data_IF_110570047141
#
_entry.id   IF_110570047141
#
_cell.length_a   1.000
_cell.length_b   1.000
_cell.length_c   1.000
_cell.angle_alpha   90.00
_cell.angle_beta   90.00
_cell.angle_gamma   90.00
#
_symmetry.space_group_name_H-M   'P 1'
#
loop_
_entity.id
_entity.type
_entity.pdbx_description
1 polymer ?
#
# COMPACT_ATOMS: atom_id res chain seq x y z
N UNK A 1 5.25 0.75 -12.18
CA UNK A 1 6.15 2.64 -11.53
C UNK A 1 6.68 2.41 -10.36
N UNK A 2 8.07 2.76 -10.62
CA UNK A 2 8.47 2.16 -9.26
C UNK A 2 9.04 3.69 -8.67
N UNK A 3 8.63 3.56 -7.51
CA UNK A 3 9.38 4.77 -5.94
C UNK A 3 10.50 4.42 -5.72
N UNK A 4 11.86 5.50 -5.75
CA UNK A 4 12.84 5.06 -5.33
C UNK A 4 12.93 6.10 -3.95
N UNK A 5 12.90 5.79 -2.66
CA UNK A 5 13.32 5.98 -1.33
C UNK A 5 14.71 6.11 -1.00
N UNK A 6 15.31 6.81 -1.14
CA UNK A 6 16.60 7.34 -0.32
C UNK A 6 16.97 8.18 0.05
N UNK A 7 16.53 8.15 1.66
CA UNK A 7 17.23 9.89 2.30
C UNK A 7 18.78 9.39 2.46
N UNK A 8 19.13 8.07 3.16
CA UNK A 8 20.07 7.11 3.36
C UNK A 8 20.36 6.06 3.07
N UNK A 9 21.80 5.90 2.18
CA UNK A 9 22.34 5.03 1.71
C UNK A 9 21.70 3.34 1.56
N UNK A 10 20.20 3.34 0.46
CA UNK A 10 19.95 1.92 -0.44
C UNK A 10 19.16 2.36 -1.23
N UNK A 11 18.89 2.34 -2.78
CA UNK A 11 17.62 2.37 -3.83
C UNK A 11 16.74 1.27 -2.95
N UNK A 12 15.73 1.85 -2.47
CA UNK A 12 14.75 0.59 -2.22
C UNK A 12 13.77 0.98 -3.52
N UNK A 13 13.09 0.19 -4.38
CA UNK A 13 12.26 0.27 -5.35
C UNK A 13 10.55 0.05 -4.44
N UNK A 14 10.13 0.43 -4.99
CA UNK A 14 8.18 0.27 -4.38
C UNK A 14 7.30 0.08 -5.54
N UNK A 15 6.97 -0.85 -5.97
CA UNK A 15 5.97 -1.11 -6.88
C UNK A 15 4.89 -2.11 -6.47
N UNK A 16 3.60 -0.74 -6.94
CA UNK A 16 2.07 -1.54 -6.25
C UNK A 16 1.77 -2.01 -7.27
N UNK A 17 1.41 -3.11 -7.20
CA UNK A 17 0.26 -3.90 -7.98
C UNK A 17 -1.49 -4.29 -7.72
N UNK A 18 -1.97 -5.23 -8.29
CA UNK A 18 -3.31 -5.58 -8.04
C UNK A 18 -3.97 -4.19 -7.26
N UNK A 19 -3.99 -3.10 -7.73
CA UNK A 19 -4.41 -2.10 -6.75
C UNK A 19 -6.11 -2.02 -7.36
N UNK A 20 -7.06 -2.60 -6.37
CA UNK A 20 -8.49 -2.86 -6.36
C UNK A 20 -8.92 -1.73 -5.49
N UNK A 21 -9.74 -1.12 -6.38
CA UNK A 21 -11.07 0.13 -5.52
C UNK A 21 -12.67 -0.48 -5.62
N UNK A 22 -13.22 -1.41 -4.55
CA UNK A 22 -14.11 -1.51 -4.59
C UNK A 22 -14.75 -0.65 -3.24
N UNK A 23 -14.36 0.46 -3.60
CA UNK A 23 -15.21 1.78 -2.10
C UNK A 23 -16.29 2.01 -3.14
N UNK A 24 -17.47 2.08 -2.08
CA UNK A 24 -18.86 2.59 -2.57
C UNK A 24 -18.54 4.52 -3.15
N UNK A 25 -19.04 4.48 -3.75
CA UNK A 25 -19.01 6.03 -4.40
C UNK A 25 -19.86 6.83 -3.80
N UNK A 26 -19.27 8.10 -3.61
CA UNK A 26 -19.79 9.02 -2.80
C UNK A 26 -21.06 9.39 -2.65
N UNK A 27 -21.56 9.08 -3.62
CA UNK A 27 -23.12 9.40 -4.67
C UNK A 27 -23.69 8.50 -4.86
N UNK A 28 -23.74 7.04 -4.16
CA UNK A 28 -24.49 5.94 -3.65
C UNK A 28 -24.61 5.12 -2.64
N UNK A 29 -25.58 4.77 -2.34
CA UNK A 29 -26.41 4.57 -0.91
C UNK A 29 -25.93 3.05 -0.87
N UNK A 30 -24.29 2.12 -0.35
CA UNK A 30 -24.51 0.98 -0.58
C UNK A 30 -24.46 0.44 0.68
N UNK A 31 -24.84 -0.96 0.69
CA UNK A 31 -24.84 -2.07 1.87
C UNK A 31 -23.37 -1.83 2.59
N UNK A 32 -22.62 -2.04 2.14
CA UNK A 32 -20.98 -2.18 2.60
C UNK A 32 -20.47 -0.80 1.91
N UNK A 33 -19.67 -0.24 2.61
CA UNK A 33 -18.42 1.07 2.30
C UNK A 33 -17.45 0.14 1.20
N UNK A 34 -17.36 -0.97 1.06
CA UNK A 34 -16.04 -1.91 0.16
C UNK A 34 -14.78 -1.29 0.78
N UNK A 35 -14.01 -1.81 -0.02
CA UNK A 35 -12.49 -1.59 0.16
C UNK A 35 -11.45 -0.54 -0.30
N UNK A 36 -10.28 -0.27 -0.93
CA UNK A 36 -9.35 -0.62 -0.98
C UNK A 36 -8.10 -1.49 -0.56
N UNK A 37 -7.36 -1.86 -1.90
CA UNK A 37 -6.90 -2.60 -1.69
C UNK A 37 -5.39 -2.77 -2.68
N UNK A 38 -3.99 -2.97 -2.12
CA UNK A 38 -2.94 -2.62 -2.90
C UNK A 38 -1.74 -4.26 -2.70
N UNK A 39 -1.13 -4.90 -3.62
CA UNK A 39 -0.18 -5.35 -3.40
C UNK A 39 0.94 -4.44 -3.63
N UNK A 40 1.96 -4.25 -2.60
CA UNK A 40 3.38 -3.62 -2.27
C UNK A 40 4.31 -4.57 -2.57
N UNK A 41 5.52 -4.45 -3.20
CA UNK A 41 6.32 -5.15 -3.68
C UNK A 41 7.51 -4.06 -3.01
N UNK A 42 8.48 -4.04 -2.13
CA UNK A 42 9.60 -3.45 -2.12
C UNK A 42 10.70 -4.39 -2.49
N UNK A 43 11.83 -3.69 -2.89
CA UNK A 43 12.86 -4.52 -3.79
C UNK A 43 14.15 -3.65 -2.84
N UNK A 44 15.01 -3.98 -2.39
CA UNK A 44 15.81 -3.38 -1.59
C UNK A 44 17.30 -4.15 -2.77
N UNK A 45 18.34 -3.95 -1.97
CA UNK A 45 19.90 -4.50 -2.72
C UNK A 45 19.77 -5.99 -2.67
N UNK A 46 19.32 -6.69 -1.37
CA UNK A 46 19.41 -7.92 -1.28
C UNK A 46 17.86 -8.95 -0.89
N UNK A 47 16.95 -8.14 -1.07
CA UNK A 47 15.85 -8.37 -0.40
C UNK A 47 14.57 -8.52 -1.10
N UNK A 48 13.66 -8.75 -1.35
CA UNK A 48 12.43 -8.80 -2.00
C UNK A 48 10.98 -8.94 -1.10
N UNK A 49 10.16 -8.16 -1.31
CA UNK A 49 9.04 -8.69 -0.32
C UNK A 49 7.97 -7.84 -0.47
N UNK A 50 6.60 -8.60 -0.89
CA UNK A 50 5.48 -8.63 -0.85
C UNK A 50 4.74 -8.28 -0.16
N UNK A 51 3.78 -7.33 0.39
CA UNK A 51 2.51 -7.50 1.30
C UNK A 51 1.05 -6.96 0.87
N UNK A 52 0.31 -7.36 1.03
CA UNK A 52 -1.12 -6.65 1.04
C UNK A 52 -1.43 -5.53 2.04
N UNK A 53 -1.74 -4.64 1.46
CA UNK A 53 -2.32 -3.78 2.08
C UNK A 53 -3.73 -2.97 1.42
N UNK A 54 -4.53 -2.69 2.85
CA UNK A 54 -5.63 -2.80 2.60
C UNK A 54 -5.94 -0.90 3.74
N UNK A 55 -7.44 -0.14 2.85
CA UNK A 55 -8.31 0.82 3.68
C UNK A 55 -9.58 0.87 3.13
N UNK A 56 -10.19 1.43 4.06
CA UNK A 56 -11.92 0.93 4.41
C UNK A 56 -12.09 -0.08 5.19
N UNK A 57 -13.08 -1.19 4.90
CA UNK A 57 -13.43 -2.87 4.96
C UNK A 57 -12.55 -3.59 5.16
N UNK A 58 -11.29 -3.52 5.66
CA UNK A 58 -10.11 -4.17 5.82
C UNK A 58 -10.36 -5.73 6.86
N UNK A 59 -10.91 -4.98 8.01
CA UNK A 59 -11.07 -6.06 8.71
C UNK A 59 -12.31 -7.10 8.34
N UNK A 60 -13.46 -6.59 7.71
CA UNK A 60 -14.28 -7.48 7.06
C UNK A 60 -13.72 -8.63 6.01
N UNK A 61 -12.37 -8.39 5.26
CA UNK A 61 -11.97 -9.17 4.52
C UNK A 61 -10.72 -10.04 5.36
N UNK A 62 -10.49 -10.05 6.29
CA UNK A 62 -9.27 -9.91 6.87
C UNK A 62 -7.95 -10.02 6.54
N UNK A 63 -8.07 -8.65 5.64
CA UNK A 63 -6.71 -7.91 5.26
C UNK A 63 -6.28 -7.18 6.26
N UNK A 64 -4.79 -7.31 6.88
CA UNK A 64 -4.25 -5.94 7.80
C UNK A 64 -4.42 -5.13 7.20
N UNK A 65 -4.75 -3.75 7.89
CA UNK A 65 -4.40 -2.09 7.28
C UNK A 65 -2.93 -1.67 7.01
N UNK A 66 -2.32 -2.73 8.04
CA UNK A 66 -0.55 -2.25 8.22
C UNK A 66 0.09 -3.22 8.56
N UNK A 67 1.57 -3.31 7.86
CA UNK A 67 2.60 -4.88 7.97
C UNK A 67 3.66 -3.99 7.93
N UNK A 68 4.53 -4.01 9.19
CA UNK A 68 5.87 -4.26 9.34
C UNK A 68 6.50 -5.00 8.69
N UNK A 69 7.76 -4.17 7.47
CA UNK A 69 8.33 -4.52 6.79
C UNK A 69 9.82 -3.92 7.18
N UNK A 70 11.27 -4.98 7.01
CA UNK A 70 12.35 -4.11 7.32
C UNK A 70 13.17 -4.50 5.65
N UNK A 71 13.36 -3.10 5.88
CA UNK A 71 14.19 -3.05 4.64
C UNK A 71 15.93 -2.39 4.54
N UNK A 72 16.69 -2.88 4.26
CA UNK A 72 18.11 -2.73 4.73
C UNK A 72 18.34 -2.60 6.19
N UNK A 73 17.89 -3.24 6.80
CA UNK A 73 18.11 -3.26 8.69
C UNK A 73 16.94 -2.40 9.11
N UNK A 74 16.21 -1.61 8.61
CA UNK A 74 15.42 -0.46 8.81
C UNK A 74 13.99 -0.67 9.22
N UNK A 75 13.32 -1.16 10.38
CA UNK A 75 11.67 -1.43 10.16
C UNK A 75 11.03 -0.26 9.75
N UNK A 76 9.96 -0.39 9.17
CA UNK A 76 8.86 0.54 8.51
C UNK A 76 7.64 0.03 8.46
N UNK A 77 6.64 0.63 9.25
CA UNK A 77 5.60 0.33 9.11
C UNK A 77 4.60 1.01 7.70
N UNK A 78 4.06 -0.17 7.09
CA UNK A 78 3.26 0.42 5.50
C UNK A 78 2.20 0.74 5.83
N UNK A 79 1.45 1.54 5.07
CA UNK A 79 -0.19 1.80 5.21
C UNK A 79 -0.52 2.33 3.81
N UNK A 80 -1.79 1.40 3.34
CA UNK A 80 -2.39 2.09 2.47
C UNK A 80 -3.18 2.73 2.74
N UNK A 81 -2.71 4.32 2.45
CA UNK A 81 -3.65 5.60 2.89
C UNK A 81 -4.95 5.37 2.40
N UNK A 82 -4.71 5.73 0.68
CA UNK A 82 -6.15 5.67 -0.18
C UNK A 82 -5.82 5.18 -1.28
N UNK A 83 -6.80 4.85 -2.57
CA UNK A 83 -6.21 4.42 -3.81
C UNK A 83 -7.19 5.55 -4.50
N UNK A 84 -7.01 6.40 -5.59
CA UNK A 84 -7.99 7.14 -6.27
C UNK A 84 -8.02 6.70 -7.89
N UNK A 85 -8.84 6.56 -8.61
CA UNK A 85 -9.40 6.48 -9.90
C UNK A 85 -8.81 7.85 -10.78
N UNK A 86 -8.11 8.64 -11.53
CA UNK A 86 -8.39 9.79 -12.21
C UNK A 86 -7.93 9.42 -13.66
N UNK A 87 -8.62 9.87 -14.46
CA UNK A 87 -7.65 9.82 -15.99
C UNK A 87 -7.01 8.52 -16.55
N UNK A 88 -7.91 7.23 -16.00
CA UNK A 88 -7.16 5.92 -16.51
C UNK A 88 -5.92 5.42 -15.64
N UNK A 89 -5.89 6.60 -14.63
CA UNK A 89 -5.06 6.06 -13.81
C UNK A 89 -5.41 5.78 -12.24
N UNK A 90 -4.85 4.61 -12.01
CA UNK A 90 -5.00 4.05 -10.83
C UNK A 90 -3.70 4.78 -9.70
N UNK A 91 -4.35 5.12 -8.83
CA UNK A 91 -2.88 6.19 -8.11
C UNK A 91 -3.34 6.08 -6.59
N UNK A 92 -1.76 4.48 -6.02
CA UNK A 92 -2.17 4.87 -4.40
C UNK A 92 -1.49 5.10 -3.92
N UNK A 93 -2.03 5.56 -2.66
CA UNK A 93 -0.88 6.54 -1.24
C UNK A 93 -0.19 5.42 -0.66
N UNK A 94 0.91 5.39 -0.67
CA UNK A 94 1.68 4.42 0.20
C UNK A 94 2.26 5.52 1.54
N UNK A 95 2.02 5.16 2.72
CA UNK A 95 2.37 5.81 4.01
C UNK A 95 3.71 4.38 4.32
N UNK A 96 4.84 5.51 4.32
CA UNK A 96 5.99 4.61 5.18
C UNK A 96 6.69 5.01 6.54
N UNK A 97 6.40 4.56 7.78
CA UNK A 97 6.72 4.93 8.68
C UNK A 97 7.37 4.21 9.56
N UNK A 98 8.95 4.58 9.63
CA UNK A 98 10.11 4.20 10.45
C UNK A 98 9.85 3.70 12.13
N UNK A 99 9.85 2.42 12.51
CA UNK A 99 9.39 1.93 13.85
C UNK A 99 10.98 2.06 14.17
N UNK A 100 11.08 2.48 15.28
CA UNK A 100 12.66 2.31 16.24
C UNK A 100 12.40 1.55 17.19
#
# INVERSE_FOLDING_TARGET
>A
MALTLSKDKLPVTLTATNINDSRCPANVQCVWQGLASADVTFKGSEEERTIKTCTGGCKVMSIPDSETVILNGISYEVKLKDVTNSENKIVAFITLTKTN
#
